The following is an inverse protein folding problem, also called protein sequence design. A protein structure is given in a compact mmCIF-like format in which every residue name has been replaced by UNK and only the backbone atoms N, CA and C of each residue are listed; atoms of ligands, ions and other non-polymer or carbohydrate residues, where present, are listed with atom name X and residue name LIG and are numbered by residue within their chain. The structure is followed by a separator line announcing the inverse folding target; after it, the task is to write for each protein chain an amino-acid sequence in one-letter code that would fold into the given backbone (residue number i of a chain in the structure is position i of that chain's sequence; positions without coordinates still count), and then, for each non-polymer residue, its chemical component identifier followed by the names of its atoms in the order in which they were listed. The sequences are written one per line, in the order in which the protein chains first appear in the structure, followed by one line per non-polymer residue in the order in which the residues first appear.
data_IF_880515222904
#
_entry.id   IF_880515222904
#
_cell.length_a   1.000
_cell.length_b   1.000
_cell.length_c   1.000
_cell.angle_alpha   90.00
_cell.angle_beta   90.00
_cell.angle_gamma   90.00
#
_symmetry.space_group_name_H-M   'P 1'
#
loop_
_entity.id
_entity.type
_entity.pdbx_description
1 polymer ?
#
# COMPACT_ATOMS: atom_id res chain seq x y z
N UNK A 1 -58.11 23.90 21.80
CA UNK A 1 -58.26 24.26 20.54
C UNK A 1 -56.69 24.62 20.16
N UNK A 2 -56.23 23.81 19.47
CA UNK A 2 -54.59 23.78 19.30
C UNK A 2 -54.44 25.26 18.30
N UNK A 3 -53.62 26.21 18.60
CA UNK A 3 -53.28 27.38 18.20
C UNK A 3 -52.32 26.68 17.06
N UNK A 4 -52.64 26.81 15.98
CA UNK A 4 -51.22 26.51 14.81
C UNK A 4 -50.64 27.86 14.98
N UNK A 5 -49.58 27.78 15.29
CA UNK A 5 -48.19 28.19 15.30
C UNK A 5 -47.62 27.74 13.74
N UNK A 6 -47.44 28.73 12.96
CA UNK A 6 -47.18 28.45 11.71
C UNK A 6 -45.47 29.43 11.84
N UNK A 7 -44.26 28.82 11.19
CA UNK A 7 -43.30 30.16 10.73
C UNK A 7 -43.38 31.22 10.16
N UNK A 8 -42.49 32.30 10.65
CA UNK A 8 -42.93 33.18 8.99
C UNK A 8 -41.88 33.27 8.19
N UNK A 9 -42.35 34.33 7.39
CA UNK A 9 -41.46 33.95 5.98
C UNK A 9 -39.77 34.19 6.03
N UNK A 10 -39.73 35.53 7.09
CA UNK A 10 -38.66 35.96 7.74
C UNK A 10 -37.84 34.89 8.45
N UNK A 11 -38.27 34.07 9.74
CA UNK A 11 -37.26 33.27 9.95
C UNK A 11 -37.00 31.90 9.41
N UNK A 12 -38.07 31.58 8.32
CA UNK A 12 -37.51 30.52 7.52
C UNK A 12 -36.41 31.13 6.57
N UNK A 13 -35.95 32.89 6.19
CA UNK A 13 -34.76 32.75 5.91
C UNK A 13 -34.01 33.06 6.66
N UNK A 14 -33.95 33.93 7.87
CA UNK A 14 -32.44 33.16 8.71
C UNK A 14 -32.41 32.08 8.86
N UNK A 15 -32.90 31.03 9.27
CA UNK A 15 -32.71 29.89 9.48
C UNK A 15 -32.11 29.26 8.16
N UNK A 16 -32.37 29.24 7.05
CA UNK A 16 -31.75 28.84 5.79
C UNK A 16 -30.12 29.73 5.83
N UNK A 17 -30.03 30.75 6.38
CA UNK A 17 -28.98 31.55 5.72
C UNK A 17 -28.16 31.32 6.82
N UNK A 18 -28.49 30.97 8.59
CA UNK A 18 -27.26 30.64 9.15
C UNK A 18 -27.44 28.98 8.71
N UNK A 19 -28.32 28.14 8.10
CA UNK A 19 -27.72 26.76 8.24
C UNK A 19 -26.90 27.10 7.04
N UNK A 20 -26.49 27.53 5.99
CA UNK A 20 -25.79 28.06 5.08
C UNK A 20 -24.37 28.61 5.48
N UNK A 21 -24.47 29.36 6.07
CA UNK A 21 -22.81 29.95 6.90
C UNK A 21 -22.37 28.11 7.51
N UNK A 22 -23.16 27.81 8.15
CA UNK A 22 -22.41 26.38 9.20
C UNK A 22 -22.12 25.70 8.09
N UNK A 23 -23.23 25.28 7.26
CA UNK A 23 -22.67 24.24 6.45
C UNK A 23 -21.35 24.46 5.73
N UNK A 24 -21.26 25.65 5.28
CA UNK A 24 -19.70 26.39 4.72
C UNK A 24 -18.93 25.76 5.46
N UNK A 25 -18.57 26.09 6.94
CA UNK A 25 -17.55 25.70 7.59
C UNK A 25 -17.19 24.10 7.87
N UNK A 26 -18.49 23.21 7.60
CA UNK A 26 -18.45 21.73 7.82
C UNK A 26 -17.91 20.84 6.59
N UNK A 27 -17.93 21.27 5.12
CA UNK A 27 -17.44 20.63 4.23
C UNK A 27 -16.02 20.41 4.12
N UNK A 28 -15.09 21.44 4.66
CA UNK A 28 -13.76 21.28 4.00
C UNK A 28 -12.90 20.23 5.16
N UNK A 29 -13.58 19.80 6.63
CA UNK A 29 -13.56 18.71 7.29
C UNK A 29 -13.21 17.57 6.29
N UNK A 30 -14.56 17.37 5.47
CA UNK A 30 -14.48 15.40 4.96
C UNK A 30 -13.37 15.55 3.56
N UNK A 31 -12.40 16.44 3.43
CA UNK A 31 -11.52 16.42 2.00
C UNK A 31 -10.16 15.80 2.99
N UNK A 32 -9.53 15.99 4.24
CA UNK A 32 -9.05 15.36 4.93
C UNK A 32 -9.35 13.91 5.61
N UNK A 33 -9.98 13.66 6.63
CA UNK A 33 -10.42 12.83 6.72
C UNK A 33 -10.43 11.50 5.89
N UNK A 34 -10.78 11.71 4.69
CA UNK A 34 -10.96 11.38 3.59
C UNK A 34 -9.49 10.66 2.69
N UNK A 35 -8.83 11.63 3.04
CA UNK A 35 -7.66 11.53 2.78
C UNK A 35 -6.61 10.37 3.68
N UNK A 36 -6.71 10.83 4.85
CA UNK A 36 -6.32 10.04 5.68
C UNK A 36 -6.92 8.45 5.21
N UNK A 37 -8.10 8.16 5.82
CA UNK A 37 -8.50 7.58 5.44
C UNK A 37 -7.48 6.31 4.50
N UNK A 38 -7.65 6.61 3.47
CA UNK A 38 -7.14 6.41 1.73
C UNK A 38 -5.68 5.68 2.21
N UNK A 39 -4.57 6.65 3.00
CA UNK A 39 -3.19 6.70 3.43
C UNK A 39 -3.45 5.48 4.15
N UNK A 40 -4.63 5.05 5.00
CA UNK A 40 -4.51 4.03 6.29
C UNK A 40 -4.74 2.85 5.47
N UNK A 41 -6.01 2.65 4.38
CA UNK A 41 -6.42 1.77 3.67
C UNK A 41 -5.14 0.58 3.30
N UNK A 42 -4.03 1.76 2.12
CA UNK A 42 -2.98 1.49 1.63
C UNK A 42 -2.32 0.38 2.45
N UNK A 43 -1.71 1.12 3.75
CA UNK A 43 -0.95 1.10 4.84
C UNK A 43 -1.39 -0.42 4.96
N UNK A 44 -2.43 -0.45 5.28
CA UNK A 44 -3.55 -1.54 5.98
C UNK A 44 -2.88 -3.36 4.85
N UNK A 45 -3.48 -2.72 3.74
CA UNK A 45 -3.25 -3.86 2.38
C UNK A 45 -2.31 -4.20 1.98
N UNK A 46 -0.88 -3.36 2.09
CA UNK A 46 0.06 -3.46 2.35
C UNK A 46 0.96 -4.44 3.51
N UNK A 47 0.51 -4.13 5.10
CA UNK A 47 0.45 -5.17 5.78
C UNK A 47 0.04 -6.76 5.69
N UNK A 48 -1.25 -6.46 5.29
CA UNK A 48 -1.88 -7.78 4.89
C UNK A 48 -0.70 -8.48 3.61
N UNK A 49 -0.73 -7.84 2.84
CA UNK A 49 0.20 -8.60 1.70
C UNK A 49 1.40 -8.94 1.70
N UNK A 50 2.28 -8.21 3.16
CA UNK A 50 3.48 -8.49 3.59
C UNK A 50 3.08 -9.72 4.46
N UNK A 51 1.84 -10.07 5.45
CA UNK A 51 1.80 -11.36 6.10
C UNK A 51 1.50 -12.33 4.93
N UNK A 52 0.44 -11.73 3.78
CA UNK A 52 0.10 -13.22 3.11
C UNK A 52 1.51 -13.34 2.56
N UNK A 53 2.69 -12.52 2.24
CA UNK A 53 4.27 -13.11 1.30
C UNK A 53 4.15 -14.28 2.30
N UNK A 54 5.14 -13.88 3.83
CA UNK A 54 5.99 -14.06 4.49
C UNK A 54 4.86 -15.88 4.76
N UNK A 55 3.97 -15.75 5.11
CA UNK A 55 3.10 -17.18 5.29
C UNK A 55 3.14 -18.36 4.04
N UNK A 56 2.87 -17.58 2.83
CA UNK A 56 3.12 -18.17 1.85
C UNK A 56 4.32 -18.88 1.42
N UNK A 57 5.53 -18.06 1.30
CA UNK A 57 6.62 -18.48 1.84
C UNK A 57 7.03 -19.69 2.43
N UNK A 58 6.83 -19.66 3.88
CA UNK A 58 6.94 -20.38 4.83
C UNK A 58 5.92 -21.98 4.67
N UNK A 59 4.78 -21.54 4.37
CA UNK A 59 4.08 -22.78 3.67
C UNK A 59 4.51 -23.50 2.25
N UNK A 60 4.87 -22.69 1.24
CA UNK A 60 5.60 -23.17 0.10
C UNK A 60 6.99 -24.10 0.25
N UNK A 61 7.55 -23.28 1.61
CA UNK A 61 9.09 -23.58 1.72
C UNK A 61 10.13 -23.09 0.11
N UNK A 62 9.94 -21.90 0.09
CA UNK A 62 10.29 -21.37 -1.19
C UNK A 62 10.32 -19.62 -0.69
N UNK A 63 11.16 -19.03 -1.41
CA UNK A 63 11.15 -18.19 -1.59
C UNK A 63 10.24 -17.05 -2.04
N UNK A 64 9.27 -15.92 -1.69
CA UNK A 64 8.25 -15.07 -2.21
C UNK A 64 8.41 -14.01 -1.81
N UNK A 65 8.28 -13.18 -3.09
CA UNK A 65 8.84 -12.04 -3.39
C UNK A 65 7.49 -11.16 -3.14
N UNK A 66 7.49 -9.94 -2.28
CA UNK A 66 6.06 -8.67 -2.17
C UNK A 66 6.71 -7.67 -2.83
N UNK A 67 6.04 -7.18 -4.21
CA UNK A 67 6.39 -6.03 -4.92
C UNK A 67 5.81 -4.72 -4.43
N UNK A 68 6.30 -3.55 -4.33
CA UNK A 68 5.24 -2.41 -4.87
C UNK A 68 4.93 -1.55 -6.03
N UNK A 69 4.03 -1.43 -6.47
CA UNK A 69 3.45 -1.07 -7.56
C UNK A 69 3.32 0.63 -6.95
N UNK A 70 4.39 1.34 -7.82
CA UNK A 70 4.68 2.87 -7.28
C UNK A 70 3.39 3.12 -8.32
N UNK A 71 2.39 3.22 -8.56
CA UNK A 71 1.66 3.69 -10.25
C UNK A 71 1.59 5.43 -9.72
N UNK A 72 2.56 6.06 -10.76
CA UNK A 72 2.18 7.07 -11.60
C UNK A 72 2.54 7.90 -13.22
N UNK A 73 3.56 6.85 -13.50
CA UNK A 73 3.97 6.87 -15.06
C UNK A 73 4.44 5.16 -15.26
N UNK A 74 4.44 5.03 -16.79
CA UNK A 74 4.45 4.17 -17.40
C UNK A 74 5.40 2.62 -16.75
N UNK A 75 5.95 2.83 -16.05
CA UNK A 75 7.46 2.01 -14.83
C UNK A 75 6.02 1.35 -14.25
N UNK A 76 4.87 0.30 -14.49
CA UNK A 76 4.54 -0.38 -13.83
C UNK A 76 5.34 -1.57 -13.03
N UNK A 77 5.65 -1.86 -11.92
CA UNK A 77 6.91 -2.37 -11.57
C UNK A 77 6.32 -4.16 -11.40
N UNK A 78 5.86 -4.38 -13.01
CA UNK A 78 5.56 -5.68 -12.71
C UNK A 78 6.01 -6.78 -12.29
N UNK A 79 5.30 -7.92 -12.28
CA UNK A 79 5.52 -8.99 -11.65
C UNK A 79 6.76 -10.06 -12.37
N UNK A 80 7.03 -9.54 -13.68
CA UNK A 80 8.45 -10.09 -14.30
C UNK A 80 9.71 -9.17 -14.02
N UNK A 81 9.46 -7.92 -13.87
CA UNK A 81 10.67 -7.21 -13.35
C UNK A 81 11.00 -7.65 -12.23
N UNK A 82 9.86 -7.11 -11.16
CA UNK A 82 10.20 -7.72 -9.40
C UNK A 82 10.73 -9.16 -9.25
N UNK A 83 10.40 -10.18 -10.12
CA UNK A 83 11.05 -11.13 -9.81
C UNK A 83 12.35 -11.47 -10.70
N UNK A 84 12.75 -10.70 -11.38
CA UNK A 84 14.08 -10.83 -11.45
C UNK A 84 14.82 -9.84 -10.84
N UNK A 85 14.55 -8.92 -10.65
CA UNK A 85 15.09 -7.79 -9.05
C UNK A 85 15.26 -8.84 -7.72
N UNK A 86 14.68 -9.46 -7.60
CA UNK A 86 14.62 -9.79 -6.06
C UNK A 86 14.83 -11.34 -5.97
N UNK A 87 14.48 -12.28 -7.17
CA UNK A 87 14.77 -13.69 -7.15
C UNK A 87 15.82 -14.22 -8.00
N UNK A 88 16.71 -14.50 -7.29
CA UNK A 88 18.20 -14.92 -7.77
C UNK A 88 17.93 -15.89 -9.40
N UNK A 89 17.03 -16.54 -8.91
CA UNK A 89 16.74 -18.31 -9.31
C UNK A 89 15.76 -18.31 -10.80
N UNK A 90 15.33 -16.76 -10.72
CA UNK A 90 14.01 -16.24 -12.03
C UNK A 90 14.87 -15.80 -12.59
N UNK A 91 16.45 -14.61 -12.36
CA UNK A 91 16.77 -14.54 -13.61
C UNK A 91 18.24 -15.60 -14.07
N UNK A 92 18.32 -15.63 -15.77
CA UNK A 92 19.11 -16.21 -16.12
C UNK A 92 20.54 -16.01 -16.04
N UNK A 93 21.15 -16.02 -14.87
CA UNK A 93 22.79 -16.06 -14.64
C UNK A 93 23.38 -17.00 -15.11
N UNK A 94 24.34 -17.36 -16.53
CA UNK A 94 25.24 -17.84 -16.89
C UNK A 94 26.45 -17.08 -16.17
N UNK A 95 26.27 -17.69 -14.72
CA UNK A 95 27.22 -17.18 -13.98
C UNK A 95 27.46 -18.45 -13.69
N UNK A 96 29.05 -18.49 -12.68
CA UNK A 96 29.26 -19.62 -11.85
C UNK A 96 29.04 -19.52 -10.59
N UNK A 97 28.55 -20.71 -9.79
CA UNK A 97 27.84 -21.56 -10.73
C UNK A 97 26.75 -21.43 -11.67
N UNK A 98 26.39 -22.56 -12.70
CA UNK A 98 25.52 -22.30 -13.39
C UNK A 98 24.45 -22.85 -12.63
N UNK A 99 23.39 -21.78 -12.85
CA UNK A 99 21.83 -21.81 -12.50
C UNK A 99 21.42 -22.44 -13.67
N UNK A 100 20.11 -23.42 -13.88
CA UNK A 100 19.05 -23.95 -14.68
C UNK A 100 18.45 -22.61 -15.53
N UNK A 101 18.59 -22.50 -16.38
CA UNK A 101 17.91 -21.79 -17.47
C UNK A 101 16.44 -22.04 -17.43
N UNK A 102 15.58 -21.37 -16.71
CA UNK A 102 13.96 -21.65 -16.02
C UNK A 102 13.14 -21.48 -17.50
N UNK A 103 12.77 -22.42 -18.28
CA UNK A 103 11.99 -22.97 -19.30
C UNK A 103 10.39 -21.45 -19.16
N UNK A 104 10.21 -20.92 -19.72
CA UNK A 104 8.54 -19.86 -20.18
C UNK A 104 7.63 -20.07 -18.95
N UNK A 105 7.44 -21.82 -18.62
CA UNK A 105 6.61 -22.40 -18.20
C UNK A 105 6.88 -22.38 -16.19
N UNK A 106 8.17 -22.55 -15.94
CA UNK A 106 8.65 -22.59 -14.81
C UNK A 106 8.40 -20.91 -14.55
N UNK A 107 9.04 -20.00 -15.09
CA UNK A 107 8.67 -18.60 -14.85
C UNK A 107 7.67 -17.54 -14.67
N UNK A 108 6.11 -18.70 -15.58
CA UNK A 108 5.10 -18.26 -15.43
C UNK A 108 4.46 -18.72 -13.96
N UNK A 109 4.95 -20.04 -13.73
CA UNK A 109 4.66 -20.68 -12.17
C UNK A 109 5.17 -19.89 -10.75
N UNK A 110 6.23 -19.27 -10.83
CA UNK A 110 6.69 -18.60 -9.79
C UNK A 110 6.13 -17.06 -10.13
N UNK A 111 5.60 -16.23 -11.29
CA UNK A 111 4.70 -15.39 -11.60
C UNK A 111 4.01 -15.61 -10.42
N UNK A 112 3.43 -16.51 -11.25
CA UNK A 112 1.82 -17.18 -10.29
C UNK A 112 1.71 -17.36 -8.70
N UNK A 113 2.83 -17.86 -8.40
CA UNK A 113 2.59 -18.31 -7.13
C UNK A 113 3.68 -18.18 -5.93
N UNK A 114 4.69 -16.96 -6.27
CA UNK A 114 5.83 -16.24 -5.78
C UNK A 114 5.78 -14.90 -5.25
N UNK A 115 5.38 -14.81 -6.59
CA UNK A 115 4.88 -12.51 -6.81
C UNK A 115 4.03 -12.50 -6.17
N UNK A 116 3.89 -11.54 -5.43
CA UNK A 116 2.57 -10.45 -5.05
C UNK A 116 2.78 -9.07 -4.98
N UNK A 117 2.16 -8.78 -5.83
CA UNK A 117 2.46 -7.41 -6.65
C UNK A 117 1.35 -6.75 -5.56
N UNK A 118 1.75 -5.27 -4.88
CA UNK A 118 0.21 -4.46 -3.85
C UNK A 118 0.75 -2.98 -5.10
N UNK A 119 -0.44 -2.70 -5.37
CA UNK A 119 -0.59 -1.68 -5.57
C UNK A 119 -0.88 -0.40 -4.86
N UNK A 120 -0.71 0.74 -4.81
CA UNK A 120 -0.79 1.61 -3.49
C UNK A 120 -1.60 2.98 -4.60
N UNK A 121 -2.55 3.32 -3.69
CA UNK A 121 -3.41 4.53 -4.76
C UNK A 121 -2.02 5.50 -5.30
N UNK A 122 -2.59 5.95 -6.46
CA UNK A 122 -1.58 6.97 -7.33
C UNK A 122 -1.77 8.40 -6.50
N UNK A 123 -2.40 8.59 -5.31
CA UNK A 123 -2.90 10.27 -4.91
C UNK A 123 -1.94 10.05 -3.48
N UNK A 124 -1.65 8.62 -3.14
CA UNK A 124 -0.65 8.77 -2.14
C UNK A 124 0.80 8.92 -2.86
N UNK A 125 1.82 9.56 -2.25
CA UNK A 125 3.32 10.25 -2.30
C UNK A 125 3.53 8.27 -1.80
N UNK A 126 4.72 7.76 -2.75
CA UNK A 126 5.51 6.97 -1.61
C UNK A 126 7.65 7.53 -1.90
N UNK A 127 7.76 7.59 -0.96
CA UNK A 127 9.19 8.42 -0.76
C UNK A 127 10.04 7.71 -1.24
N UNK A 128 11.25 8.13 -2.14
CA UNK A 128 12.35 7.97 -2.45
C UNK A 128 13.22 7.13 -1.38
N UNK A 129 12.93 7.06 -0.33
CA UNK A 129 13.96 6.18 0.40
C UNK A 129 13.37 4.85 0.87
N UNK A 130 12.18 4.65 0.15
CA UNK A 130 11.14 3.44 0.62
C UNK A 130 11.65 2.32 -0.75
N UNK A 131 11.92 0.96 0.25
CA UNK A 131 12.11 -0.18 -0.57
C UNK A 131 11.15 -0.27 -1.35
N UNK A 132 11.46 -1.14 -2.43
CA UNK A 132 10.64 -1.19 -3.62
C UNK A 132 9.96 -2.83 -3.67
N UNK A 133 10.86 -3.61 -2.73
CA UNK A 133 10.28 -5.01 -2.89
C UNK A 133 10.57 -5.61 -1.85
N UNK A 134 10.04 -6.64 -1.23
CA UNK A 134 10.70 -7.79 -0.07
C UNK A 134 10.84 -8.65 -0.55
N UNK A 135 11.67 -9.66 -0.16
CA UNK A 135 12.12 -11.11 -0.44
C UNK A 135 12.20 -11.96 0.89
N UNK A 136 10.56 -12.85 0.84
CA UNK A 136 10.41 -13.75 2.16
C UNK A 136 11.28 -15.04 1.57
N UNK A 137 12.42 -15.47 2.68
CA UNK A 137 12.62 -16.62 2.38
C UNK A 137 11.48 -17.83 3.01
N UNK A 138 12.45 -19.20 3.23
CA UNK A 138 11.22 -20.33 2.80
C UNK A 138 10.44 -20.79 4.81
N UNK A 139 11.49 -19.53 6.01
CA UNK A 139 11.11 -19.48 7.51
C UNK A 139 10.63 -18.36 7.77
N UNK A 140 9.92 -17.18 6.66
CA UNK A 140 9.46 -16.12 6.50
C UNK A 140 10.48 -15.05 7.53
N UNK A 141 11.68 -15.17 6.85
CA UNK A 141 12.53 -14.13 7.21
C UNK A 141 12.90 -13.13 6.21
N UNK A 142 13.36 -12.09 6.30
CA UNK A 142 14.24 -11.59 5.17
C UNK A 142 15.79 -10.76 5.63
N UNK A 143 16.68 -10.79 4.42
CA UNK A 143 17.98 -10.50 4.30
C UNK A 143 18.60 -9.10 4.94
N UNK A 144 17.52 -8.17 5.04
CA UNK A 144 18.07 -6.72 5.50
C UNK A 144 16.14 -6.24 5.73
N UNK A 145 16.36 -5.43 6.76
CA UNK A 145 14.82 -4.88 7.12
C UNK A 145 14.50 -3.69 6.00
N UNK A 146 13.59 -3.78 5.78
CA UNK A 146 12.68 -3.07 4.84
C UNK A 146 11.97 -1.89 5.05
N UNK A 147 12.14 -0.74 4.52
CA UNK A 147 10.85 0.12 5.11
C UNK A 147 10.57 0.89 3.94
N UNK A 148 8.72 0.76 4.47
CA UNK A 148 8.09 1.29 3.12
C UNK A 148 7.17 2.65 3.71
N UNK A 149 7.35 4.27 3.03
CA UNK A 149 7.34 5.79 4.40
C UNK A 149 6.04 5.91 2.91
N UNK A 150 4.98 6.34 2.91
CA UNK A 150 4.07 6.95 2.64
C UNK A 150 3.57 8.07 2.74
N UNK A 151 3.42 9.25 1.98
CA UNK A 151 3.27 10.57 2.41
C UNK A 151 2.03 11.48 1.88
N UNK A 152 1.11 11.44 2.72
CA UNK A 152 -0.15 12.25 2.10
C UNK A 152 -0.39 13.28 2.94
N UNK A 153 -1.33 14.85 1.86
CA UNK A 153 -1.11 15.68 2.84
C UNK A 153 -0.56 16.31 4.29
N UNK A 154 0.40 16.18 4.55
CA UNK A 154 1.32 16.03 6.11
C UNK A 154 1.43 15.34 6.83
N UNK A 155 0.62 13.92 6.19
CA UNK A 155 1.09 12.71 7.51
C UNK A 155 1.65 11.83 6.38
N UNK A 156 2.52 11.06 7.36
CA UNK A 156 2.96 10.22 6.81
C UNK A 156 3.13 9.09 8.00
N UNK A 157 2.95 7.69 6.85
CA UNK A 157 3.15 6.15 7.29
C UNK A 157 3.81 5.92 7.14
N UNK A 158 4.68 5.05 7.95
CA UNK A 158 5.71 3.72 7.50
C UNK A 158 5.37 2.66 8.44
N UNK A 159 5.50 1.73 7.15
CA UNK A 159 5.60 0.12 7.47
C UNK A 159 7.35 -0.39 7.01
N UNK A 160 7.53 -0.92 8.52
CA UNK A 160 9.02 -1.75 8.36
C UNK A 160 8.87 -3.06 8.83
N UNK A 161 9.02 -3.79 7.97
CA UNK A 161 9.47 -5.53 7.55
C UNK A 161 11.24 -5.46 8.95
N UNK A 162 11.10 -5.72 9.40
CA UNK A 162 12.12 -6.53 10.48
C UNK A 162 12.94 -7.92 9.86
N UNK A 163 14.06 -7.84 9.76
CA UNK A 163 14.77 -8.97 9.34
C UNK A 163 13.93 -10.75 9.89
N UNK A 164 13.42 -10.26 10.82
CA UNK A 164 12.44 -11.96 11.31
C UNK A 164 11.14 -11.70 10.65
N UNK A 165 11.22 -10.87 9.38
CA UNK A 165 9.64 -10.39 8.87
C UNK A 165 8.37 -10.08 9.53
N UNK A 166 8.80 -9.68 10.45
CA UNK A 166 7.47 -9.06 11.61
C UNK A 166 7.43 -7.72 11.41
N UNK A 167 5.98 -7.41 11.10
CA UNK A 167 5.64 -6.01 10.75
C UNK A 167 5.81 -4.80 11.88
N UNK A 168 6.34 -3.60 11.48
CA UNK A 168 5.66 -2.22 12.39
C UNK A 168 5.54 -1.34 11.77
N UNK A 169 4.56 -0.39 12.31
CA UNK A 169 3.99 0.36 11.51
C UNK A 169 3.59 1.65 12.71
N UNK A 170 4.52 2.65 11.95
CA UNK A 170 4.22 4.06 12.83
C UNK A 170 4.32 5.18 12.18
N UNK A 171 3.54 6.24 12.61
CA UNK A 171 3.27 7.83 11.87
C UNK A 171 4.21 8.61 12.55
N UNK A 172 4.15 9.41 11.28
CA UNK A 172 4.58 10.87 11.14
C UNK A 172 4.64 11.99 10.80
N UNK A 173 5.19 12.62 10.50
CA UNK A 173 5.06 13.81 9.63
C UNK A 173 6.29 13.97 8.29
N UNK A 174 5.22 14.10 6.87
CA UNK A 174 6.06 14.90 5.72
C UNK A 174 6.02 15.95 5.56
#
# INVERSE_FOLDING_TARGET
MGKSRGFTLVELMVTIAIFAVIAMMAVPAFGNMMTTQKLNSSTRELAIAINQAKSQAAMMKTTVALCLNKTNTDNDFTKDECASATIPEYTATSGSPPLPNLTTAQKDEILKSRVISVQIDPRITVESTSSNAVLFNEIGSVTATQTFIFCKSGEQRTVQVTRLGNIQKTSGTC
#
